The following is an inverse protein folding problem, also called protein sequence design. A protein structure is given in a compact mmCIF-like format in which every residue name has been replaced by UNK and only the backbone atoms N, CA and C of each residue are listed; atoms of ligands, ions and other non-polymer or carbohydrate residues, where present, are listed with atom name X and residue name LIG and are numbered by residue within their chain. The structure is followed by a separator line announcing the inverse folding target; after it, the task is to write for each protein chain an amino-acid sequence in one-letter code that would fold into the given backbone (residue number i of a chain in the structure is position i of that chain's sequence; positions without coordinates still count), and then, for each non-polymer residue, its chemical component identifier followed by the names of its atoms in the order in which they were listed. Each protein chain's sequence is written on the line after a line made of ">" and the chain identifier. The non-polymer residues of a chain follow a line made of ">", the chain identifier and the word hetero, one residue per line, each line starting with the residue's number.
data_IF_477428780357
#
_entry.id   IF_477428780357
#
_cell.length_a   1.000
_cell.length_b   1.000
_cell.length_c   1.000
_cell.angle_alpha   90.00
_cell.angle_beta   90.00
_cell.angle_gamma   90.00
#
_symmetry.space_group_name_H-M   'P 1'
#
loop_
_entity.id
_entity.type
_entity.pdbx_description
1 polymer ?
#
# COMPACT_ATOMS: atom_id res chain seq x y z
N UNK A 1 -21.55 -16.25 -7.02
CA UNK A 1 -21.80 -15.77 -8.63
C UNK A 1 -20.51 -15.12 -8.63
N UNK A 2 -20.26 -15.05 -10.17
CA UNK A 2 -18.80 -14.20 -10.98
C UNK A 2 -19.45 -12.89 -10.58
N UNK A 3 -18.98 -11.97 -11.16
CA UNK A 3 -19.73 -10.84 -11.62
C UNK A 3 -18.25 -9.59 -11.72
N UNK A 4 -18.72 -8.21 -13.15
CA UNK A 4 -17.72 -7.38 -12.96
C UNK A 4 -18.37 -6.10 -12.49
N UNK A 5 -17.94 -5.22 -11.92
CA UNK A 5 -18.17 -4.07 -12.04
C UNK A 5 -17.64 -2.89 -12.80
N UNK A 6 -18.19 -2.25 -13.33
CA UNK A 6 -18.23 -1.66 -14.51
C UNK A 6 -17.93 0.12 -13.97
N UNK A 7 -18.44 0.21 -12.94
CA UNK A 7 -18.47 1.50 -12.35
C UNK A 7 -18.53 1.54 -10.88
N UNK A 8 -17.52 2.27 -10.20
CA UNK A 8 -17.63 2.48 -8.95
C UNK A 8 -17.76 3.77 -7.67
N UNK A 9 -17.93 5.31 -8.78
CA UNK A 9 -18.16 6.16 -8.39
C UNK A 9 -19.14 6.14 -7.62
N UNK A 10 -19.11 7.28 -6.16
CA UNK A 10 -20.10 7.46 -6.05
C UNK A 10 -21.66 8.16 -6.00
N UNK A 11 -21.34 8.90 -7.69
CA UNK A 11 -22.25 8.92 -8.79
C UNK A 11 -22.86 8.50 -9.44
N UNK A 12 -21.92 6.93 -9.54
CA UNK A 12 -22.53 5.94 -10.69
C UNK A 12 -21.93 4.37 -10.36
N UNK A 13 -22.67 3.64 -10.34
CA UNK A 13 -22.28 2.70 -10.17
C UNK A 13 -23.09 1.77 -11.22
N UNK A 14 -22.32 0.59 -11.41
CA UNK A 14 -22.47 -0.45 -12.40
C UNK A 14 -22.19 -1.66 -12.17
N UNK A 15 -22.76 -2.73 -12.64
CA UNK A 15 -22.20 -3.88 -12.38
C UNK A 15 -23.00 -5.25 -13.73
N UNK A 16 -21.97 -6.29 -13.94
CA UNK A 16 -22.43 -6.82 -15.07
C UNK A 16 -22.33 -8.38 -14.18
N UNK A 17 -23.89 -9.04 -13.44
CA UNK A 17 -24.14 -10.30 -13.26
C UNK A 17 -25.04 -11.17 -14.19
N UNK A 18 -25.04 -12.40 -14.00
CA UNK A 18 -25.98 -13.14 -14.40
C UNK A 18 -26.38 -12.97 -16.37
N UNK A 19 -25.70 -12.51 -16.66
CA UNK A 19 -25.36 -12.04 -18.00
C UNK A 19 -25.94 -10.86 -18.32
N UNK A 20 -26.57 -9.86 -17.72
CA UNK A 20 -27.27 -8.64 -17.68
C UNK A 20 -26.14 -7.44 -17.08
N UNK A 21 -26.70 -6.37 -17.58
CA UNK A 21 -25.53 -5.01 -17.19
C UNK A 21 -26.96 -4.91 -15.74
N UNK A 22 -26.66 -3.88 -14.96
CA UNK A 22 -27.25 -3.27 -13.72
C UNK A 22 -26.61 -2.31 -13.34
N UNK A 23 -27.58 -1.24 -13.47
CA UNK A 23 -27.31 0.15 -13.11
C UNK A 23 -27.95 0.67 -11.74
N UNK A 24 -26.87 1.49 -10.85
CA UNK A 24 -27.18 1.85 -9.60
C UNK A 24 -26.95 0.95 -8.32
N UNK A 25 -26.45 -1.09 -9.01
CA UNK A 25 -26.96 -2.20 -8.57
C UNK A 25 -25.62 -2.62 -8.55
N UNK A 26 -25.19 -3.42 -6.91
CA UNK A 26 -24.31 -4.98 -6.86
C UNK A 26 -25.11 -5.64 -6.44
N UNK A 27 -24.40 -6.68 -6.40
CA UNK A 27 -25.12 -8.22 -6.15
C UNK A 27 -24.95 -8.00 -4.75
N UNK A 28 -26.54 -8.67 -3.93
CA UNK A 28 -26.65 -8.77 -2.31
C UNK A 28 -25.24 -9.82 -2.30
N UNK A 29 -25.30 -10.41 -2.76
CA UNK A 29 -24.44 -12.02 -2.76
C UNK A 29 -23.17 -12.31 -3.40
N UNK A 30 -22.44 -11.33 -3.70
CA UNK A 30 -20.73 -11.56 -4.33
C UNK A 30 -20.46 -12.61 -3.97
N UNK A 31 -20.01 -13.57 -4.86
CA UNK A 31 -18.86 -14.14 -4.13
C UNK A 31 -17.29 -14.16 -5.18
N UNK A 32 -17.24 -13.67 -6.03
CA UNK A 32 -15.67 -13.92 -6.99
C UNK A 32 -15.97 -12.06 -8.07
N UNK A 33 -15.22 -11.76 -7.53
CA UNK A 33 -14.91 -10.69 -8.97
C UNK A 33 -13.54 -10.28 -8.67
N UNK A 34 -13.13 -10.01 -10.23
CA UNK A 34 -11.43 -9.52 -11.12
C UNK A 34 -11.00 -8.49 -9.82
N UNK A 35 -11.88 -7.34 -9.54
CA UNK A 35 -11.37 -6.10 -8.49
C UNK A 35 -11.73 -5.83 -7.51
N UNK A 36 -11.69 -5.14 -6.41
CA UNK A 36 -11.64 -4.89 -4.99
C UNK A 36 -12.68 -3.90 -5.24
N UNK A 37 -13.61 -3.36 -4.56
CA UNK A 37 -13.98 -2.13 -4.46
C UNK A 37 -14.97 -2.00 -2.99
N UNK A 38 -14.58 -0.58 -2.37
CA UNK A 38 -15.10 -0.36 -0.79
C UNK A 38 -16.69 -0.85 -0.43
N UNK A 39 -17.42 -0.69 -1.20
CA UNK A 39 -18.54 -1.19 -1.12
C UNK A 39 -19.16 -2.16 -1.07
N UNK A 40 -18.29 -3.39 -1.50
CA UNK A 40 -18.43 -5.18 -1.32
C UNK A 40 -18.45 -5.67 -0.39
N UNK A 41 -19.49 -6.75 -0.16
CA UNK A 41 -19.06 -7.53 1.17
C UNK A 41 -18.03 -8.05 1.35
N UNK A 42 -17.43 -8.21 2.60
CA UNK A 42 -16.30 -9.27 3.11
C UNK A 42 -15.87 -10.71 2.64
N UNK A 43 -17.20 -11.22 2.13
CA UNK A 43 -17.14 -12.28 1.73
C UNK A 43 -16.78 -12.66 0.22
N UNK A 44 -16.25 -11.20 -0.73
CA UNK A 44 -15.90 -11.13 -1.85
C UNK A 44 -14.44 -11.93 -2.04
N UNK A 45 -14.25 -12.55 -2.90
CA UNK A 45 -13.05 -13.18 -3.32
C UNK A 45 -12.54 -12.76 -5.04
N UNK A 46 -11.35 -12.27 -4.47
CA UNK A 46 -10.53 -11.16 -5.57
C UNK A 46 -9.99 -11.95 -6.21
N UNK A 47 -10.21 -12.14 -7.33
CA UNK A 47 -8.75 -12.86 -8.50
C UNK A 47 -7.65 -12.45 -8.32
N UNK A 48 -7.60 -10.75 -8.98
CA UNK A 48 -6.35 -10.07 -8.91
C UNK A 48 -5.31 -10.48 -7.58
N UNK A 49 -6.03 -10.75 -6.36
CA UNK A 49 -4.72 -11.25 -5.13
C UNK A 49 -4.73 -12.79 -5.26
N UNK A 50 -5.30 -13.64 -6.31
CA UNK A 50 -4.73 -14.78 -6.54
C UNK A 50 -3.68 -15.16 -7.49
N UNK A 51 -3.61 -14.15 -8.19
CA UNK A 51 -2.29 -13.96 -9.28
C UNK A 51 -1.44 -12.90 -9.02
N UNK A 52 -1.26 -12.34 -7.40
CA UNK A 52 -0.09 -11.67 -6.86
C UNK A 52 -0.27 -10.62 -7.81
N UNK A 53 -1.47 -9.76 -8.28
CA UNK A 53 -1.66 -8.80 -8.70
C UNK A 53 -1.02 -8.66 -10.16
N UNK A 54 -1.14 -9.73 -11.18
CA UNK A 54 -1.29 -10.07 -12.42
C UNK A 54 -2.32 -9.81 -12.85
N UNK A 55 -2.49 -9.26 -13.92
CA UNK A 55 -3.73 -8.56 -15.00
C UNK A 55 -4.50 -9.34 -15.19
N UNK A 56 -5.54 -9.32 -16.04
CA UNK A 56 -6.23 -9.91 -16.75
C UNK A 56 -5.36 -10.57 -18.09
N UNK A 57 -5.43 -9.39 -18.56
CA UNK A 57 -4.08 -10.14 -19.48
C UNK A 57 -3.24 -10.63 -19.81
N UNK A 58 -2.39 -10.77 -18.47
CA UNK A 58 -1.23 -11.85 -18.36
C UNK A 58 -1.66 -13.14 -17.65
N UNK A 59 -2.76 -13.02 -17.13
CA UNK A 59 -3.44 -14.49 -17.08
C UNK A 59 -4.54 -15.62 -17.83
N UNK A 60 -5.02 -14.49 -18.76
CA UNK A 60 -5.93 -15.08 -20.05
C UNK A 60 -5.52 -16.58 -20.33
N UNK A 61 -6.30 -17.01 -20.33
CA UNK A 61 -6.28 -18.58 -21.05
C UNK A 61 -6.08 -18.44 -22.86
N UNK A 62 -5.19 -18.93 -22.92
CA UNK A 62 -4.88 -19.27 -24.71
C UNK A 62 -5.93 -19.24 -25.49
N UNK A 63 -7.29 -20.05 -25.11
CA UNK A 63 -8.24 -19.95 -25.95
C UNK A 63 -9.13 -18.72 -25.85
N UNK A 64 -8.62 -18.06 -25.04
CA UNK A 64 -9.63 -16.66 -24.77
C UNK A 64 -9.20 -15.58 -25.15
N UNK A 65 -7.91 -15.58 -25.28
CA UNK A 65 -6.59 -14.35 -25.74
C UNK A 65 -6.77 -13.80 -27.17
N UNK A 66 -6.93 -14.35 -27.91
CA UNK A 66 -7.27 -13.42 -29.03
C UNK A 66 -8.72 -12.48 -28.70
N UNK A 67 -9.71 -13.04 -28.24
CA UNK A 67 -11.11 -12.26 -28.14
C UNK A 67 -11.13 -11.23 -27.09
N UNK A 68 -9.89 -11.90 -26.14
CA UNK A 68 -9.13 -10.27 -24.89
C UNK A 68 -8.52 -9.42 -25.81
N UNK A 69 -7.96 -9.85 -26.55
CA UNK A 69 -7.17 -8.67 -27.44
C UNK A 69 -7.49 -8.06 -28.41
N UNK A 70 -8.94 -8.83 -28.84
CA UNK A 70 -9.73 -7.67 -29.78
C UNK A 70 -10.46 -6.40 -28.80
N UNK A 71 -11.08 -7.38 -28.11
CA UNK A 71 -12.13 -6.34 -27.10
C UNK A 71 -11.25 -5.48 -26.54
N UNK A 72 -9.74 -5.73 -26.08
CA UNK A 72 -9.47 -4.75 -24.74
C UNK A 72 -8.53 -3.81 -26.18
N UNK A 73 -8.88 -4.30 -26.90
CA UNK A 73 -8.14 -3.28 -28.32
C UNK A 73 -8.89 -2.25 -29.10
N UNK A 74 -9.92 -2.41 -28.83
CA UNK A 74 -11.52 -1.71 -29.08
C UNK A 74 -12.06 -0.34 -27.83
N UNK A 75 -11.73 -1.25 -26.83
CA UNK A 75 -11.73 -0.80 -25.69
C UNK A 75 -10.63 0.81 -25.55
N UNK A 76 -9.16 0.25 -25.47
CA UNK A 76 -7.90 1.33 -25.54
C UNK A 76 -8.68 2.54 -26.54
N UNK A 77 -9.08 1.87 -27.52
CA UNK A 77 -9.55 2.79 -29.03
C UNK A 77 -10.62 3.94 -28.76
N UNK A 78 -11.80 3.55 -27.68
CA UNK A 78 -12.42 4.60 -27.02
C UNK A 78 -12.07 5.06 -26.06
N UNK A 79 -11.46 4.94 -25.46
CA UNK A 79 -10.93 5.38 -24.26
C UNK A 79 -10.05 6.48 -24.91
N UNK A 80 -9.13 6.65 -25.60
CA UNK A 80 -8.62 7.16 -26.76
C UNK A 80 -9.20 8.34 -27.37
N UNK A 81 -10.20 7.90 -27.78
CA UNK A 81 -11.07 9.06 -28.70
C UNK A 81 -11.95 9.82 -27.49
N UNK A 82 -12.49 9.22 -26.40
CA UNK A 82 -13.13 9.70 -25.08
C UNK A 82 -11.85 11.34 -24.63
N UNK A 83 -11.08 10.90 -24.56
CA UNK A 83 -10.06 10.99 -23.91
C UNK A 83 -9.74 12.65 -24.73
N UNK A 84 -9.44 12.44 -26.13
CA UNK A 84 -9.43 13.41 -26.93
C UNK A 84 -10.46 14.96 -27.24
N UNK A 85 -11.41 14.31 -26.41
CA UNK A 85 -12.68 15.26 -26.33
C UNK A 85 -12.52 15.88 -24.97
N UNK A 86 -12.04 15.36 -24.17
CA UNK A 86 -11.71 15.81 -22.61
C UNK A 86 -13.37 14.89 -21.34
N UNK A 87 -13.43 13.83 -22.11
CA UNK A 87 -14.26 13.01 -21.76
C UNK A 87 -13.47 11.89 -20.46
N UNK A 88 -13.92 11.82 -19.67
CA UNK A 88 -12.53 10.82 -18.85
C UNK A 88 -13.41 9.74 -17.98
N UNK A 89 -13.22 8.49 -17.61
CA UNK A 89 -14.04 7.56 -16.55
C UNK A 89 -13.73 8.14 -15.04
N UNK A 90 -13.10 9.20 -14.79
CA UNK A 90 -12.85 10.24 -13.74
C UNK A 90 -13.81 10.86 -13.59
N UNK A 91 -14.45 11.74 -14.32
CA UNK A 91 -15.18 12.66 -14.60
C UNK A 91 -16.81 12.51 -15.19
N UNK A 92 -17.08 11.00 -15.98
CA UNK A 92 -18.58 10.55 -16.78
C UNK A 92 -18.59 9.37 -16.09
N UNK A 93 -19.93 8.71 -15.68
CA UNK A 93 -20.22 7.19 -16.16
C UNK A 93 -19.54 6.27 -17.00
N UNK A 94 -18.63 5.20 -16.97
CA UNK A 94 -18.05 4.95 -17.74
C UNK A 94 -18.54 4.06 -18.69
N UNK A 95 -20.27 3.84 -18.27
CA UNK A 95 -21.22 2.90 -18.81
C UNK A 95 -22.21 3.69 -19.95
N UNK A 96 -22.37 4.97 -19.79
CA UNK A 96 -22.49 6.05 -20.52
C UNK A 96 -21.78 6.14 -21.53
N UNK A 97 -20.53 6.58 -21.90
CA UNK A 97 -19.46 6.50 -22.74
C UNK A 97 -19.50 5.30 -23.50
N UNK A 98 -20.05 4.18 -23.15
CA UNK A 98 -19.43 3.17 -23.96
C UNK A 98 -20.75 2.31 -24.22
N UNK A 99 -20.59 1.72 -25.68
CA UNK A 99 -22.23 0.94 -26.27
C UNK A 99 -22.27 -0.57 -24.87
N UNK A 100 -23.36 -0.34 -24.81
CA UNK A 100 -24.02 -1.78 -23.50
C UNK A 100 -23.45 -2.64 -24.35
N UNK A 101 -23.86 -2.98 -25.48
CA UNK A 101 -23.69 -4.32 -25.95
C UNK A 101 -22.12 -4.55 -25.62
N UNK A 102 -20.97 -3.93 -25.83
CA UNK A 102 -19.74 -3.73 -25.85
C UNK A 102 -19.00 -3.93 -24.45
N UNK A 103 -19.94 -3.11 -23.81
CA UNK A 103 -19.66 -3.70 -22.05
C UNK A 103 -20.16 -4.82 -21.42
N UNK A 104 -21.04 -5.43 -22.68
CA UNK A 104 -21.91 -7.04 -22.06
C UNK A 104 -20.81 -7.56 -22.50
N UNK A 105 -20.54 -7.82 -23.61
CA UNK A 105 -19.30 -8.54 -24.58
C UNK A 105 -17.73 -8.31 -23.32
N UNK A 106 -17.36 -7.33 -23.14
CA UNK A 106 -16.11 -7.38 -22.45
C UNK A 106 -16.21 -7.54 -20.36
N UNK A 107 -17.33 -7.51 -20.32
CA UNK A 107 -17.65 -8.27 -19.06
C UNK A 107 -17.51 -9.74 -19.16
N UNK A 108 -18.45 -10.34 -20.20
CA UNK A 108 -18.68 -11.72 -19.65
C UNK A 108 -17.07 -12.26 -19.81
N UNK A 109 -16.55 -11.57 -20.96
CA UNK A 109 -15.35 -12.13 -21.20
C UNK A 109 -13.98 -12.41 -20.00
N UNK A 110 -14.57 -10.79 -18.97
CA UNK A 110 -13.67 -11.05 -17.93
C UNK A 110 -14.09 -11.88 -16.90
N UNK A 111 -15.59 -12.24 -16.81
CA UNK A 111 -16.02 -12.72 -16.01
C UNK A 111 -15.37 -14.28 -15.97
N UNK A 112 -14.99 -15.09 -17.73
CA UNK A 112 -14.41 -16.11 -18.32
C UNK A 112 -13.32 -15.96 -17.53
N UNK A 113 -12.55 -15.24 -17.56
CA UNK A 113 -11.12 -15.17 -17.10
C UNK A 113 -10.92 -14.99 -15.44
N UNK A 114 -12.14 -14.47 -15.42
CA UNK A 114 -12.33 -14.12 -13.84
C UNK A 114 -12.35 -15.76 -12.90
N UNK A 115 -13.30 -16.60 -13.68
CA UNK A 115 -13.59 -18.32 -12.89
C UNK A 115 -12.09 -18.72 -13.85
N UNK A 116 -11.65 -18.59 -14.35
CA UNK A 116 -10.01 -19.76 -14.87
C UNK A 116 -9.52 -19.36 -13.80
N UNK A 117 -9.28 -17.87 -13.42
CA UNK A 117 -8.07 -17.63 -12.04
C UNK A 117 -8.57 -17.81 -11.20
N UNK A 118 -10.01 -18.18 -10.41
CA UNK A 118 -10.69 -18.53 -9.11
C UNK A 118 -10.31 -19.89 -9.31
N UNK A 119 -10.37 -21.00 -10.51
CA UNK A 119 -10.25 -22.53 -10.66
C UNK A 119 -8.84 -22.84 -10.51
N UNK A 120 -7.50 -22.32 -11.04
CA UNK A 120 -6.71 -22.47 -11.37
C UNK A 120 -5.81 -21.93 -10.47
N UNK A 121 -5.71 -20.59 -9.70
CA UNK A 121 -4.69 -20.09 -8.93
C UNK A 121 -5.39 -20.40 -7.54
N UNK A 122 -4.26 -20.61 -7.17
CA UNK A 122 -4.62 -21.41 -5.76
C UNK A 122 -4.43 -19.74 -4.47
N UNK A 123 -5.02 -20.22 -3.19
CA UNK A 123 -5.09 -18.69 -2.52
C UNK A 123 -3.87 -18.93 -1.96
N UNK A 124 -3.03 -17.67 -1.94
CA UNK A 124 -2.08 -17.37 -1.57
C UNK A 124 -2.14 -17.65 0.57
N UNK A 125 -0.94 -17.76 1.29
CA UNK A 125 -1.26 -17.80 2.42
C UNK A 125 -1.37 -16.99 3.76
N UNK A 126 -1.38 -15.58 3.17
CA UNK A 126 -1.37 -14.13 3.51
C UNK A 126 -2.27 -13.41 3.14
N UNK A 127 -3.59 -14.13 2.24
CA UNK A 127 -4.81 -13.84 1.30
C UNK A 127 -5.59 -12.81 2.31
N UNK A 128 -5.73 -12.94 3.08
CA UNK A 128 -6.60 -11.98 4.41
C UNK A 128 -5.89 -10.81 4.80
N UNK A 129 -4.83 -11.11 4.65
CA UNK A 129 -3.56 -9.79 4.89
C UNK A 129 -4.08 -9.01 3.75
N UNK A 130 -3.85 -9.56 2.57
CA UNK A 130 -4.04 -8.78 0.89
C UNK A 130 -5.09 -8.05 0.75
N UNK A 131 -6.13 -8.67 1.14
CA UNK A 131 -7.86 -8.06 1.35
C UNK A 131 -7.70 -6.82 2.10
N UNK A 132 -7.10 -7.19 3.26
CA UNK A 132 -7.62 -6.10 4.11
C UNK A 132 -6.37 -4.84 3.88
N UNK A 133 -5.40 -4.84 2.98
CA UNK A 133 -4.34 -4.06 2.17
C UNK A 133 -4.99 -3.39 1.03
N UNK A 134 -5.62 -4.34 0.35
CA UNK A 134 -6.58 -3.61 -1.06
C UNK A 134 -7.75 -2.97 -0.57
N UNK A 135 -8.45 -3.16 0.50
CA UNK A 135 -9.24 -2.23 1.45
C UNK A 135 -8.84 -1.24 1.68
N UNK A 136 -7.60 -0.55 2.45
CA UNK A 136 -7.29 0.32 2.50
C UNK A 136 -6.75 0.97 1.33
N UNK A 137 -5.85 0.86 0.63
CA UNK A 137 -5.41 1.12 -0.96
C UNK A 137 -6.25 1.61 -1.85
N UNK A 138 -7.23 1.26 -1.48
CA UNK A 138 -8.76 1.56 -2.52
C UNK A 138 -9.51 2.80 -1.44
N UNK A 139 -9.41 2.60 0.00
CA UNK A 139 -10.62 3.69 0.53
C UNK A 139 -9.75 4.84 -0.23
N UNK A 140 -7.81 5.07 0.13
CA UNK A 140 -7.41 5.82 0.09
C UNK A 140 -7.05 6.57 -1.42
N UNK A 141 -7.19 5.75 -2.17
CA UNK A 141 -7.24 5.92 -3.95
C UNK A 141 -8.29 6.78 -4.28
N UNK A 142 -9.88 7.49 -3.34
CA UNK A 142 -11.00 7.87 -3.26
C UNK A 142 -10.94 9.04 -2.69
N UNK A 143 -9.46 9.74 -1.50
CA UNK A 143 -9.18 10.91 -1.23
C UNK A 143 -8.21 11.95 -1.97
N UNK A 144 -8.93 12.93 -2.21
CA UNK A 144 -8.20 13.57 -3.09
C UNK A 144 -7.10 14.80 -2.56
N UNK A 145 -5.96 14.92 -2.82
CA UNK A 145 -4.64 15.20 -2.41
C UNK A 145 -4.86 16.96 -3.04
N UNK A 146 -5.09 17.82 -1.21
CA UNK A 146 -4.89 19.03 -1.45
C UNK A 146 -3.66 19.76 -1.96
N UNK A 147 -3.66 20.59 -3.27
CA UNK A 147 -2.11 21.30 -3.26
C UNK A 147 -2.60 22.34 -3.48
N UNK A 148 -1.54 23.41 -2.95
CA UNK A 148 -1.14 24.57 -2.56
C UNK A 148 0.34 24.96 -3.43
N UNK A 149 0.72 25.51 -4.76
CA UNK A 149 1.44 26.08 -5.01
C UNK A 149 2.19 26.97 -4.54
N UNK A 150 1.50 27.98 -3.59
CA UNK A 150 1.87 29.19 -3.02
C UNK A 150 3.24 28.64 -1.71
N UNK A 151 2.72 27.27 -1.22
CA UNK A 151 3.76 27.14 0.21
C UNK A 151 5.04 26.46 -0.70
N UNK A 152 5.17 26.43 -1.83
CA UNK A 152 6.57 26.38 -2.96
C UNK A 152 6.70 26.84 -3.85
N UNK A 153 6.78 28.23 -3.88
CA UNK A 153 6.74 29.33 -4.88
C UNK A 153 8.07 29.03 -5.44
N UNK A 154 9.56 29.00 -4.86
CA UNK A 154 10.94 28.75 -5.69
C UNK A 154 10.70 27.13 -6.18
N UNK A 155 10.43 26.30 -6.17
CA UNK A 155 10.09 24.98 -7.12
C UNK A 155 9.30 25.51 -7.98
N UNK A 156 8.13 26.04 -8.09
CA UNK A 156 6.97 26.43 -9.03
C UNK A 156 7.53 27.82 -10.22
N UNK A 157 9.09 28.27 -9.71
CA UNK A 157 9.68 28.92 -11.07
C UNK A 157 10.58 28.14 -11.41
N UNK A 158 10.99 26.74 -11.15
CA UNK A 158 11.32 25.65 -12.00
C UNK A 158 10.08 25.07 -13.13
N UNK A 159 10.80 24.70 -14.31
CA UNK A 159 9.77 23.77 -15.38
C UNK A 159 9.59 22.71 -14.77
N UNK A 160 10.40 21.60 -13.51
CA UNK A 160 9.71 20.15 -13.12
C UNK A 160 8.61 20.57 -12.06
N UNK A 161 8.48 22.00 -11.44
CA UNK A 161 7.65 22.08 -10.55
C UNK A 161 5.98 22.36 -11.23
N UNK A 162 5.97 23.85 -12.12
CA UNK A 162 5.13 23.67 -13.03
C UNK A 162 5.04 22.09 -13.68
N UNK A 163 5.54 21.26 -14.09
CA UNK A 163 4.93 20.37 -15.02
C UNK A 163 4.57 19.51 -13.94
N UNK A 164 5.14 19.38 -13.15
CA UNK A 164 4.17 18.52 -11.73
C UNK A 164 2.74 18.98 -11.32
N UNK A 165 2.94 20.21 -10.74
CA UNK A 165 1.88 21.18 -10.08
C UNK A 165 0.52 21.27 -11.92
N UNK A 166 0.52 21.52 -12.85
CA UNK A 166 0.02 21.05 -14.31
C UNK A 166 -0.67 19.86 -14.59
N UNK A 167 0.01 18.43 -14.13
CA UNK A 167 -0.55 17.57 -14.56
C UNK A 167 -1.50 16.81 -13.56
N UNK A 168 -1.54 17.74 -12.11
CA UNK A 168 -1.53 17.38 -10.75
C UNK A 168 -2.99 17.96 -10.24
N UNK A 169 -3.32 19.20 -10.82
CA UNK A 169 -3.51 20.71 -10.30
C UNK A 169 -5.45 20.19 -10.01
N UNK A 170 -6.08 18.69 -10.74
CA UNK A 170 -7.20 18.98 -11.15
C UNK A 170 -7.63 17.81 -10.27
N UNK A 171 -7.99 18.02 -8.62
CA UNK A 171 -8.08 16.68 -7.61
C UNK A 171 -7.35 15.53 -7.82
N UNK A 172 -5.82 15.71 -7.62
CA UNK A 172 -5.40 14.48 -7.71
C UNK A 172 -5.91 13.21 -6.53
N UNK A 173 -5.62 12.08 -6.78
CA UNK A 173 -5.54 11.06 -5.87
C UNK A 173 -4.06 10.21 -5.87
N UNK A 174 -3.92 9.40 -4.86
CA UNK A 174 -3.36 8.37 -4.78
C UNK A 174 -3.39 7.18 -5.06
N UNK A 175 -3.00 6.71 -6.11
CA UNK A 175 -3.46 5.24 -6.14
C UNK A 175 -2.37 4.10 -5.45
N UNK A 176 -1.84 3.20 -4.86
CA UNK A 176 -1.07 3.02 -4.35
C UNK A 176 -0.91 0.64 -5.14
N UNK A 177 -0.14 0.43 -5.45
CA UNK A 177 -0.05 -0.68 -6.17
C UNK A 177 0.96 -1.58 -4.95
N UNK A 178 0.10 -2.36 -3.90
CA UNK A 178 0.60 -3.63 -3.28
C UNK A 178 1.76 -4.59 -3.46
N UNK A 179 1.80 -4.62 -4.67
CA UNK A 179 2.48 -5.80 -5.79
C UNK A 179 3.65 -5.55 -6.48
N UNK A 180 3.76 -3.85 -6.30
CA UNK A 180 4.92 -2.93 -6.71
C UNK A 180 6.37 -3.39 -6.59
N UNK A 181 6.46 -4.39 -5.33
CA UNK A 181 7.89 -4.74 -4.86
C UNK A 181 7.61 -6.29 -4.49
N UNK A 182 8.46 -7.08 -4.29
CA UNK A 182 8.43 -8.28 -3.61
C UNK A 182 8.29 -8.29 -2.23
N UNK A 183 8.87 -7.19 -1.43
CA UNK A 183 8.63 -7.25 -0.07
C UNK A 183 7.27 -6.47 0.11
N UNK A 184 6.49 -6.29 -0.34
CA UNK A 184 5.33 -5.58 -0.28
C UNK A 184 5.00 -4.21 -0.20
N UNK A 185 6.69 -3.48 -0.18
CA UNK A 185 6.65 -1.97 -0.06
C UNK A 185 5.33 -1.78 -1.10
N UNK A 186 4.75 -0.33 -0.91
CA UNK A 186 3.41 0.37 -1.70
C UNK A 186 4.14 1.10 -2.72
N UNK A 187 3.87 0.77 -4.38
CA UNK A 187 4.24 1.74 -4.69
C UNK A 187 2.75 2.56 -5.74
N UNK A 188 3.13 3.82 -5.99
CA UNK A 188 2.20 4.26 -6.67
C UNK A 188 2.14 3.89 -8.06
N UNK A 189 0.77 3.39 -8.46
CA UNK A 189 0.04 3.24 -9.99
C UNK A 189 0.72 4.49 -10.58
N UNK A 190 0.91 4.29 -12.36
CA UNK A 190 0.68 5.36 -13.31
C UNK A 190 -0.19 5.92 -13.33
N UNK A 191 0.38 7.65 -13.40
CA UNK A 191 -0.85 8.54 -13.41
C UNK A 191 -1.07 9.01 -12.38
N UNK A 192 -0.82 8.67 -11.23
CA UNK A 192 -1.05 8.58 -10.01
C UNK A 192 -0.42 10.09 -9.60
N UNK A 193 -1.26 11.01 -8.41
CA UNK A 193 -0.21 11.83 -7.90
C UNK A 193 1.92 10.90 -6.84
N UNK A 194 2.70 11.33 -7.61
CA UNK A 194 3.88 10.73 -6.64
C UNK A 194 3.91 11.01 -5.80
N UNK A 195 3.68 10.82 -4.67
CA UNK A 195 3.73 10.78 -3.06
C UNK A 195 5.13 10.52 -2.27
N UNK A 196 5.27 9.07 -3.15
CA UNK A 196 6.64 8.32 -2.71
C UNK A 196 7.67 9.10 -3.78
N UNK A 197 7.98 9.58 -4.26
CA UNK A 197 8.86 10.15 -5.06
C UNK A 197 9.02 11.26 -5.23
N UNK A 198 7.84 12.21 -4.42
CA UNK A 198 8.06 13.84 -4.41
C UNK A 198 9.26 14.40 -3.36
N UNK A 199 10.01 15.32 -3.93
CA UNK A 199 11.28 15.63 -3.37
C UNK A 199 11.22 16.60 -2.07
N UNK A 200 11.68 16.48 -0.75
CA UNK A 200 11.71 16.88 0.24
C UNK A 200 11.04 18.68 -0.10
N UNK A 201 11.94 19.33 -0.94
CA UNK A 201 11.62 20.53 -1.00
C UNK A 201 9.98 20.97 -2.09
N UNK A 202 9.35 19.70 -2.53
CA UNK A 202 8.21 19.87 -3.18
C UNK A 202 7.42 19.13 -1.84
N UNK A 203 7.44 18.62 -1.09
CA UNK A 203 6.22 18.27 0.04
C UNK A 203 5.36 19.45 0.56
N UNK A 204 5.73 20.55 0.57
CA UNK A 204 5.18 21.70 1.06
C UNK A 204 3.86 22.20 0.05
N UNK A 205 4.41 21.42 -1.20
CA UNK A 205 2.70 21.48 -1.82
C UNK A 205 1.55 20.85 -1.37
N UNK A 206 1.13 20.15 -0.44
CA UNK A 206 0.47 19.25 0.34
C UNK A 206 0.08 19.95 1.63
N UNK A 207 -0.94 19.97 1.69
CA UNK A 207 -2.16 20.71 2.62
C UNK A 207 -3.01 19.88 3.23
N UNK A 208 -3.26 19.73 4.26
CA UNK A 208 -4.32 19.02 4.91
C UNK A 208 -5.81 19.45 4.31
N UNK A 209 -6.91 18.91 4.50
CA UNK A 209 -8.11 19.06 4.30
C UNK A 209 -8.62 19.71 5.61
N UNK A 210 -8.61 19.19 6.32
CA UNK A 210 -8.42 19.27 8.40
C UNK A 210 -7.78 20.11 8.85
N UNK A 211 -7.48 20.32 10.14
CA UNK A 211 -6.74 21.30 10.81
C UNK A 211 -5.25 20.94 10.29
N UNK A 212 -4.79 19.86 10.33
CA UNK A 212 -3.23 19.86 10.35
C UNK A 212 -3.04 18.32 9.57
N UNK A 213 -1.79 17.63 9.28
CA UNK A 213 -1.06 16.65 9.21
C UNK A 213 -0.81 16.34 10.63
N UNK A 214 -0.79 14.99 11.08
CA UNK A 214 0.05 13.86 11.72
C UNK A 214 0.64 12.92 11.02
N UNK A 215 2.05 13.34 11.39
CA UNK A 215 2.93 11.70 10.74
C UNK A 215 3.58 11.31 12.27
N UNK A 216 3.32 9.56 11.74
CA UNK A 216 3.93 8.54 12.74
C UNK A 216 4.76 7.83 11.98
N UNK A 217 6.30 7.91 12.37
CA UNK A 217 7.03 7.20 11.43
C UNK A 217 8.05 7.01 12.43
N UNK A 218 8.17 4.72 12.24
CA UNK A 218 8.71 3.98 12.72
C UNK A 218 10.18 3.92 13.19
N UNK A 219 10.47 4.16 14.40
CA UNK A 219 12.09 3.84 14.53
C UNK A 219 12.54 3.09 14.52
N UNK A 220 13.46 2.97 13.78
CA UNK A 220 14.72 2.17 13.71
C UNK A 220 13.85 0.68 12.90
N UNK A 221 13.04 0.86 12.29
CA UNK A 221 11.87 -0.07 12.04
C UNK A 221 12.71 -1.68 11.70
N UNK A 222 13.98 -1.47 11.16
CA UNK A 222 13.81 -3.13 10.80
C UNK A 222 15.11 -3.62 11.57
N UNK A 223 15.43 -2.82 12.73
CA UNK A 223 16.09 -2.90 14.09
C UNK A 223 15.00 -3.92 15.20
N UNK A 224 13.93 -3.38 14.72
CA UNK A 224 12.57 -3.31 15.85
C UNK A 224 12.13 -5.01 15.33
N UNK A 225 11.91 -5.13 13.92
CA UNK A 225 11.59 -6.10 13.28
C UNK A 225 12.56 -7.24 13.39
N UNK A 226 13.82 -6.94 13.99
CA UNK A 226 14.48 -7.79 13.92
C UNK A 226 14.26 -8.68 15.35
N UNK A 227 14.35 -7.83 16.28
CA UNK A 227 13.90 -8.25 17.81
C UNK A 227 12.47 -9.24 17.51
N UNK A 228 11.51 -9.05 16.84
CA UNK A 228 10.53 -9.31 16.60
C UNK A 228 10.73 -10.85 16.03
N UNK A 229 11.60 -11.05 14.80
CA UNK A 229 11.40 -12.28 14.20
C UNK A 229 12.67 -13.42 15.07
N UNK A 230 13.33 -12.85 16.24
CA UNK A 230 14.12 -13.29 17.30
C UNK A 230 13.32 -13.86 18.94
N UNK A 231 12.10 -13.42 18.43
CA UNK A 231 11.37 -13.82 19.75
C UNK A 231 11.54 -12.78 21.21
N UNK A 232 12.25 -11.49 20.56
CA UNK A 232 12.67 -10.70 21.83
C UNK A 232 11.94 -9.57 22.10
N UNK A 233 12.14 -8.94 23.69
CA UNK A 233 10.99 -7.88 23.34
C UNK A 233 11.90 -6.68 22.90
N UNK A 234 10.80 -5.67 22.23
CA UNK A 234 11.67 -4.22 21.69
C UNK A 234 12.05 -3.29 22.72
N UNK A 235 13.51 -3.26 22.54
CA UNK A 235 14.19 -1.91 23.79
C UNK A 235 13.19 -0.98 23.51
N UNK A 236 12.80 -0.12 25.12
CA UNK A 236 12.68 1.11 24.69
C UNK A 236 13.96 2.25 24.40
N UNK A 237 13.35 3.07 23.95
CA UNK A 237 14.33 4.32 23.03
C UNK A 237 15.36 4.22 21.80
N UNK A 238 16.32 4.76 22.04
CA UNK A 238 17.22 4.67 20.33
C UNK A 238 18.00 3.21 20.53
N UNK A 239 16.85 2.53 19.37
CA UNK A 239 17.58 1.05 19.28
C UNK A 239 19.30 1.06 18.92
N UNK A 240 19.59 2.13 18.12
CA UNK A 240 20.87 1.91 17.33
C UNK A 240 21.78 2.65 18.86
N UNK A 241 21.49 2.62 19.80
CA UNK A 241 22.07 2.95 20.96
C UNK A 241 22.35 2.30 21.85
N UNK A 242 21.12 1.26 21.66
CA UNK A 242 20.93 0.49 22.42
C UNK A 242 22.08 -0.77 22.00
N UNK A 243 21.75 -0.91 20.36
CA UNK A 243 22.57 -1.76 19.99
C UNK A 243 24.13 -1.50 20.07
N UNK A 244 24.91 -0.31 20.30
CA UNK A 244 25.98 0.20 20.67
C UNK A 244 26.64 -0.40 21.68
N UNK A 245 25.56 -0.01 22.75
CA UNK A 245 26.33 -0.23 23.96
C UNK A 245 26.20 -1.76 24.90
N UNK A 246 25.45 -2.70 24.01
CA UNK A 246 25.15 -4.40 24.11
C UNK A 246 26.32 -5.48 23.47
N UNK A 247 26.35 -4.80 21.85
CA UNK A 247 27.52 -5.18 20.84
C UNK A 247 28.68 -4.17 20.78
N UNK A 248 29.09 -3.12 20.90
CA UNK A 248 29.97 -2.43 20.32
C UNK A 248 30.85 -1.53 21.83
N UNK A 249 30.03 -2.08 22.95
CA UNK A 249 30.64 -1.50 24.07
C UNK A 249 30.40 0.20 24.20
N UNK A 250 29.18 0.94 23.47
CA UNK A 250 29.40 2.29 23.43
C UNK A 250 30.42 3.02 22.57
N UNK A 251 31.40 2.02 22.05
CA UNK A 251 32.61 2.68 21.41
C UNK A 251 32.08 3.39 19.96
N UNK A 252 31.21 3.28 19.29
CA UNK A 252 31.04 3.61 18.25
C UNK A 252 29.68 5.06 18.48
N UNK A 253 30.12 6.06 17.42
CA UNK A 253 28.88 6.95 17.13
C UNK A 253 27.76 6.14 16.39
N UNK A 254 26.42 6.65 16.66
CA UNK A 254 25.30 6.26 15.91
C UNK A 254 25.40 5.80 14.95
N UNK A 255 25.49 6.37 14.06
CA UNK A 255 25.77 6.37 12.48
C UNK A 255 26.97 5.17 12.44
N UNK A 256 28.13 5.05 13.09
CA UNK A 256 28.89 3.99 12.51
C UNK A 256 28.68 3.16 13.23
N UNK A 257 27.47 3.00 14.09
CA UNK A 257 26.87 1.85 14.65
C UNK A 257 25.76 1.28 14.28
N UNK A 258 25.00 2.09 13.33
CA UNK A 258 24.20 1.96 12.13
C UNK A 258 24.75 1.40 10.79
N UNK A 259 26.14 2.16 10.42
CA UNK A 259 26.46 1.40 9.02
C UNK A 259 27.08 -0.15 9.24
N UNK A 260 27.23 -0.31 10.84
CA UNK A 260 28.05 -1.80 10.86
C UNK A 260 26.77 -2.64 11.37
N UNK A 261 25.96 -2.14 11.58
CA UNK A 261 25.28 -3.07 12.08
C UNK A 261 24.13 -3.75 11.08
N UNK A 262 24.16 -2.74 9.90
CA UNK A 262 23.63 -3.10 8.71
C UNK A 262 23.91 -4.34 7.73
N UNK A 263 25.47 -3.62 7.95
CA UNK A 263 26.82 -4.82 7.11
C UNK A 263 26.41 -5.80 7.70
N UNK A 264 26.53 -5.89 8.71
CA UNK A 264 26.15 -7.39 9.42
C UNK A 264 24.88 -7.81 9.46
N UNK A 265 24.02 -7.01 9.10
CA UNK A 265 22.19 -8.02 9.25
C UNK A 265 22.35 -8.39 7.47
N UNK A 266 22.49 -7.85 6.69
CA UNK A 266 22.85 -7.69 5.53
C UNK A 266 23.55 -8.48 4.44
N UNK A 267 24.99 -8.48 4.65
CA UNK A 267 26.42 -9.11 4.12
C UNK A 267 26.35 -10.79 5.20
N UNK A 268 26.18 -11.67 4.58
CA UNK A 268 26.39 -13.18 5.41
C UNK A 268 28.15 -13.32 5.36
N UNK A 269 28.80 -12.69 4.93
CA UNK A 269 29.91 -12.69 5.06
C UNK A 269 30.59 -11.84 5.94
N UNK A 270 29.71 -10.74 6.97
CA UNK A 270 30.13 -10.08 7.94
C UNK A 270 29.96 -10.79 9.06
N UNK A 271 30.66 -10.80 9.94
CA UNK A 271 30.53 -11.83 11.05
C UNK A 271 30.72 -10.79 12.66
N UNK A 272 29.70 -10.78 13.82
CA UNK A 272 30.01 -10.37 14.50
C UNK A 272 29.58 -11.30 15.68
N UNK A 273 30.34 -11.73 16.19
CA UNK A 273 30.10 -12.29 17.39
C UNK A 273 29.01 -12.22 18.49
N UNK A 274 29.13 -11.24 18.59
CA UNK A 274 28.14 -10.09 19.49
C UNK A 274 26.81 -9.95 19.00
N UNK A 275 26.63 -9.33 17.77
CA UNK A 275 25.25 -9.47 17.72
C UNK A 275 25.14 -10.77 17.12
N UNK A 276 25.75 -11.66 16.75
CA UNK A 276 25.28 -13.21 16.49
C UNK A 276 24.23 -13.58 18.16
N UNK A 277 25.33 -13.59 18.95
CA UNK A 277 24.61 -13.79 20.10
C UNK A 277 23.45 -12.97 20.52
N UNK A 278 22.94 -11.61 20.23
CA UNK A 278 21.84 -11.20 20.22
C UNK A 278 21.25 -11.98 19.64
N UNK A 279 21.05 -11.75 18.35
CA UNK A 279 20.05 -12.02 17.41
C UNK A 279 19.76 -13.64 17.07
N UNK A 280 20.98 -14.37 16.78
CA UNK A 280 21.23 -15.53 16.19
C UNK A 280 20.51 -15.56 15.02
N UNK A 281 21.07 -14.46 13.70
CA UNK A 281 20.41 -14.43 12.57
C UNK A 281 20.88 -15.90 11.91
N UNK A 282 21.20 -17.21 12.19
CA UNK A 282 21.23 -18.35 11.50
C UNK A 282 20.30 -19.04 12.26
N UNK A 283 19.55 -18.51 13.16
CA UNK A 283 18.25 -19.26 13.78
C UNK A 283 17.47 -19.06 12.94
N UNK A 284 17.15 -17.64 12.74
CA UNK A 284 16.27 -16.67 11.60
C UNK A 284 15.99 -16.82 10.75
N UNK A 285 17.34 -17.45 10.21
CA UNK A 285 17.47 -17.61 8.83
C UNK A 285 16.84 -18.93 8.41
N UNK A 286 16.96 -19.92 8.95
CA UNK A 286 16.97 -21.68 9.34
C UNK A 286 15.34 -21.68 9.69
N UNK A 287 14.79 -20.95 10.78
CA UNK A 287 13.25 -20.88 10.64
C UNK A 287 12.46 -20.59 9.34
N UNK A 288 12.91 -19.42 9.20
CA UNK A 288 12.00 -18.77 7.83
C UNK A 288 12.13 -18.90 6.53
N UNK A 289 13.99 -19.45 6.43
CA UNK A 289 14.09 -19.57 4.60
C UNK A 289 13.97 -21.23 4.32
N UNK A 290 13.28 -21.93 3.27
CA UNK A 290 13.55 -22.94 2.79
C UNK A 290 13.18 -23.05 1.25
N UNK A 291 13.47 -24.09 1.09
CA UNK A 291 13.58 -24.44 -0.91
C UNK A 291 13.56 -22.88 -1.78
N UNK A 292 14.67 -22.51 -1.04
CA UNK A 292 14.96 -21.06 -2.09
C UNK A 292 14.01 -19.57 -1.88
N UNK A 293 12.97 -20.08 -1.14
CA UNK A 293 12.15 -18.92 -0.42
C UNK A 293 12.30 -18.45 1.17
N UNK A 294 11.84 -17.31 1.41
CA UNK A 294 11.47 -17.20 2.31
C UNK A 294 9.64 -17.01 2.67
N UNK A 295 9.63 -17.54 4.11
CA UNK A 295 7.66 -16.93 4.60
C UNK A 295 7.85 -16.32 5.62
N UNK A 296 7.19 -14.77 5.94
CA UNK A 296 7.66 -14.15 6.80
C UNK A 296 6.18 -14.53 8.15
N UNK A 297 6.91 -14.03 8.65
CA UNK A 297 5.44 -14.65 10.02
C UNK A 297 3.67 -14.05 9.54
N UNK A 298 3.51 -13.32 8.71
CA UNK A 298 2.65 -13.15 8.10
C UNK A 298 1.96 -13.80 6.96
N UNK A 299 2.71 -15.02 6.41
CA UNK A 299 2.38 -15.87 5.32
C UNK A 299 2.79 -15.57 4.33
N UNK A 300 3.63 -13.92 4.00
CA UNK A 300 3.77 -13.59 2.20
C UNK A 300 5.43 -14.62 2.01
N UNK A 301 5.27 -14.89 1.12
CA UNK A 301 6.56 -16.08 0.20
C UNK A 301 6.72 -15.43 -0.48
N UNK A 302 8.24 -15.49 -0.64
CA UNK A 302 9.09 -14.41 -1.51
C UNK A 302 10.07 -15.18 -1.90
N UNK A 303 10.26 -15.95 -3.51
CA UNK A 303 11.25 -17.22 -3.85
C UNK A 303 12.91 -15.37 -4.22
N UNK A 304 13.47 -16.39 -3.41
CA UNK A 304 14.84 -15.57 -3.17
C UNK A 304 16.05 -16.29 -2.73
N UNK A 305 17.41 -15.89 -2.90
CA UNK A 305 18.33 -16.63 -2.99
C UNK A 305 19.09 -16.22 -1.23
N UNK A 306 19.60 -17.47 -1.15
CA UNK A 306 20.32 -17.15 0.48
C UNK A 306 20.79 -15.56 0.91
N UNK A 307 21.81 -15.26 -0.46
CA UNK A 307 21.94 -13.90 0.13
C UNK A 307 21.47 -12.32 0.52
N UNK A 308 20.09 -12.55 -0.08
CA UNK A 308 19.54 -11.10 0.09
C UNK A 308 18.05 -12.14 1.15
N UNK A 309 17.77 -13.45 1.52
CA UNK A 309 17.22 -13.87 2.34
C UNK A 309 16.63 -13.02 3.43
N UNK A 310 17.68 -12.51 3.82
CA UNK A 310 17.05 -11.84 5.67
C UNK A 310 16.62 -10.25 5.16
N UNK A 311 17.50 -9.60 4.47
CA UNK A 311 16.86 -8.37 3.55
C UNK A 311 15.73 -8.42 3.88
N UNK A 312 14.89 -9.34 2.24
CA UNK A 312 13.75 -9.61 2.29
C UNK A 312 12.45 -9.83 3.27
N UNK A 313 13.27 -10.74 4.25
CA UNK A 313 12.45 -11.60 5.62
C UNK A 313 12.12 -10.15 6.60
N UNK A 314 13.53 -9.17 6.82
CA UNK A 314 12.78 -8.29 7.64
C UNK A 314 12.36 -6.82 6.88
N UNK A 315 12.55 -6.77 5.86
CA UNK A 315 11.83 -5.73 5.24
C UNK A 315 10.35 -6.13 4.74
N UNK A 316 9.87 -7.57 4.41
CA UNK A 316 8.69 -8.21 4.24
C UNK A 316 7.76 -7.55 5.65
N UNK A 317 8.65 -8.89 6.67
CA UNK A 317 7.81 -8.51 7.61
C UNK A 317 7.49 -6.91 8.42
N UNK A 318 8.27 -5.88 8.65
CA UNK A 318 8.03 -4.63 8.73
C UNK A 318 6.65 -4.36 8.01
N UNK A 319 6.97 -4.44 6.86
CA UNK A 319 5.99 -3.86 5.52
C UNK A 319 4.63 -4.60 5.84
N UNK A 320 4.29 -5.57 5.48
CA UNK A 320 3.06 -6.40 6.49
C UNK A 320 2.47 -6.06 7.67
N UNK A 321 3.54 -5.66 8.79
CA UNK A 321 2.97 -5.81 10.51
C UNK A 321 2.56 -4.06 10.06
N UNK A 322 3.21 -3.19 9.50
CA UNK A 322 2.94 -1.70 9.43
C UNK A 322 1.78 -1.46 8.27
N UNK A 323 1.06 -2.53 7.38
CA UNK A 323 0.17 -2.38 6.79
C UNK A 323 -0.94 -2.82 7.13
N UNK A 324 -0.95 -4.34 7.83
CA UNK A 324 -1.91 -4.24 8.68
C UNK A 324 -2.41 -2.93 10.39
N UNK A 325 -1.43 -2.43 10.44
CA UNK A 325 -1.64 -1.70 11.74
C UNK A 325 -2.52 -0.80 11.54
N UNK A 326 -1.88 -0.03 9.80
CA UNK A 326 -2.58 0.92 9.10
C UNK A 326 -4.18 0.89 8.93
N UNK A 327 -4.21 -0.15 8.74
CA UNK A 327 -5.47 -1.14 8.17
C UNK A 327 -6.55 -1.07 9.23
N UNK A 328 -6.01 -1.22 10.34
CA UNK A 328 -6.73 -1.76 11.40
C UNK A 328 -6.96 -0.02 12.15
N UNK A 329 -5.79 0.50 11.94
CA UNK A 329 -6.32 1.94 12.16
C UNK A 329 -7.38 2.44 11.05
N UNK A 330 -7.38 2.54 10.32
CA UNK A 330 -8.74 3.12 9.50
C UNK A 330 -9.52 2.43 9.45
N UNK A 331 -9.82 1.39 9.91
CA UNK A 331 -11.34 0.93 10.41
C UNK A 331 -11.90 1.09 11.76
N UNK A 332 -10.49 1.71 12.57
CA UNK A 332 -10.95 2.11 13.73
C UNK A 332 -11.84 3.66 13.64
N UNK A 333 -11.03 4.45 13.00
CA UNK A 333 -11.46 5.38 12.67
C UNK A 333 -12.70 5.99 11.94
N UNK A 334 -12.88 4.85 11.22
CA UNK A 334 -14.39 5.21 10.64
C UNK A 334 -15.36 4.38 11.82
N UNK A 335 -15.11 3.12 12.58
CA UNK A 335 -15.92 2.73 13.66
C UNK A 335 -16.08 4.12 14.46
N UNK A 336 -15.25 4.92 14.92
CA UNK A 336 -15.19 6.00 16.07
C UNK A 336 -15.85 7.59 15.20
N UNK A 337 -16.72 7.60 14.31
CA UNK A 337 -16.70 8.49 13.50
C UNK A 337 -16.01 9.82 13.11
N UNK A 338 -15.13 9.38 13.16
CA UNK A 338 -13.76 10.29 13.32
C UNK A 338 -14.00 11.04 11.90
N UNK A 339 -13.61 12.91 11.53
CA UNK A 339 -13.55 13.44 10.60
C UNK A 339 -11.96 13.42 9.83
N UNK A 340 -11.30 12.64 11.15
CA UNK A 340 -9.78 12.33 10.45
C UNK A 340 -9.68 11.53 9.76
N UNK A 341 -8.96 11.11 8.74
CA UNK A 341 -8.40 10.24 8.17
C UNK A 341 -7.42 9.74 7.64
N UNK A 342 -6.77 8.94 7.26
CA UNK A 342 -5.18 8.30 6.84
C UNK A 342 -5.14 8.95 5.62
N UNK A 343 -4.19 10.00 5.32
CA UNK A 343 -4.31 11.02 4.02
C UNK A 343 -3.53 10.19 2.97
N UNK A 344 -2.19 9.58 3.70
CA UNK A 344 -1.23 8.84 2.39
C UNK A 344 -0.21 8.10 3.40
N UNK A 345 0.46 6.91 2.42
CA UNK A 345 1.45 6.19 3.09
C UNK A 345 2.91 6.10 2.15
N UNK A 346 3.61 6.75 3.22
CA UNK A 346 4.71 6.85 2.93
C UNK A 346 6.52 5.74 3.25
N UNK A 347 6.83 5.14 2.84
CA UNK A 347 8.16 3.71 3.79
C UNK A 347 7.17 3.61 4.93
N UNK A 348 7.59 4.11 5.97
CA UNK A 348 7.75 3.34 7.21
C UNK A 348 7.32 4.76 8.15
N UNK A 349 6.66 5.36 7.60
CA UNK A 349 5.42 6.71 7.51
C UNK A 349 4.10 6.71 7.30
N UNK A 350 3.32 6.90 8.26
CA UNK A 350 1.20 7.28 8.24
C UNK A 350 1.60 8.67 8.37
N UNK A 351 0.89 9.17 6.85
CA UNK A 351 0.46 10.61 7.63
C UNK A 351 -1.41 10.62 7.38
N UNK A 352 -1.78 11.26 8.77
CA UNK A 352 -2.99 11.77 8.55
C UNK A 352 -3.09 13.09 8.24
N UNK A 353 -5.07 13.26 8.02
CA UNK A 353 -5.34 14.34 7.72
C UNK A 353 -6.18 14.50 9.23
N UNK A 354 -5.94 14.91 9.87
CA UNK A 354 -6.10 15.56 11.21
C UNK A 354 -7.17 16.56 11.80
N UNK A 355 -8.35 16.19 12.20
CA UNK A 355 -9.26 17.41 13.03
C UNK A 355 -8.59 17.82 14.69
N UNK A 356 -8.16 18.46 14.41
CA UNK A 356 -7.71 19.47 16.16
C UNK A 356 -8.67 18.86 17.38
N UNK A 357 -10.16 18.37 16.71
CA UNK A 357 -11.26 18.92 18.21
C UNK A 357 -10.82 17.10 18.06
N UNK A 358 -10.14 16.33 17.67
CA UNK A 358 -9.82 14.65 17.62
C UNK A 358 -8.82 14.38 18.46
N UNK A 359 -7.93 15.06 18.87
CA UNK A 359 -6.98 15.19 20.02
C UNK A 359 -6.81 14.27 20.80
N UNK A 360 -7.65 14.15 21.72
CA UNK A 360 -7.94 12.97 22.57
C UNK A 360 -7.76 11.04 22.33
N UNK A 361 -7.76 11.35 21.02
CA UNK A 361 -7.85 10.02 20.34
C UNK A 361 -6.22 9.96 19.84
N UNK A 362 -5.12 10.96 20.15
CA UNK A 362 -3.98 10.65 19.68
C UNK A 362 -3.09 9.20 19.99
N UNK A 363 -3.20 9.07 21.81
CA UNK A 363 -2.64 8.23 22.10
C UNK A 363 -3.25 6.90 21.78
N UNK A 364 -4.62 6.67 21.45
CA UNK A 364 -4.87 5.43 20.77
C UNK A 364 -4.60 5.20 19.40
N UNK A 365 -4.37 5.67 18.76
CA UNK A 365 -4.03 5.81 17.38
C UNK A 365 -2.46 5.31 17.26
N UNK A 366 -1.59 5.82 17.95
CA UNK A 366 0.00 5.84 18.34
C UNK A 366 0.01 4.54 19.16
N UNK A 367 -1.39 3.74 19.84
CA UNK A 367 -1.19 2.37 20.18
C UNK A 367 -1.33 1.22 19.41
N UNK A 368 -2.21 1.59 18.34
CA UNK A 368 -2.58 0.56 17.21
C UNK A 368 -1.49 0.79 16.35
N UNK A 369 -0.74 1.90 15.76
CA UNK A 369 0.42 1.93 15.13
C UNK A 369 1.73 1.26 15.98
N UNK A 370 1.76 1.16 16.76
CA UNK A 370 2.91 0.60 17.59
C UNK A 370 2.85 -0.77 18.03
N UNK A 371 1.51 -1.41 18.01
CA UNK A 371 1.52 -2.59 18.76
C UNK A 371 1.08 -3.33 17.57
N UNK A 372 1.98 -4.66 17.57
CA UNK A 372 1.76 -5.67 16.85
C UNK A 372 1.96 -6.94 17.35
N UNK A 373 1.12 -8.10 18.30
CA UNK A 373 1.47 -9.37 18.45
C UNK A 373 1.93 -8.79 20.07
N UNK A 374 3.37 -9.18 20.27
CA UNK A 374 4.41 -9.36 21.79
C UNK A 374 5.12 -8.02 21.28
N UNK A 375 4.80 -7.61 20.38
CA UNK A 375 5.71 -6.29 19.98
C UNK A 375 5.86 -5.09 19.69
N UNK A 376 6.61 -3.66 20.70
CA UNK A 376 5.55 -2.62 20.66
C UNK A 376 6.65 -1.85 19.65
N UNK A 377 6.52 -1.09 18.73
CA UNK A 377 7.70 -0.53 17.57
C UNK A 377 7.32 1.11 18.38
N UNK A 378 8.40 1.38 17.94
CA UNK A 378 8.31 3.06 18.87
C UNK A 378 8.45 3.65 17.32
N UNK A 379 7.71 5.15 18.05
CA UNK A 379 6.88 5.87 16.93
C UNK A 379 7.68 7.32 17.44
N UNK A 380 8.32 7.91 15.96
CA UNK A 380 8.06 9.68 16.39
C UNK A 380 6.73 10.13 15.69
N UNK A 381 6.47 11.18 16.17
CA UNK A 381 4.96 11.80 15.90
C UNK A 381 5.71 13.35 15.75
N UNK A 382 5.24 13.47 14.04
CA UNK A 382 5.59 14.66 13.72
C UNK A 382 4.03 15.83 13.43
N UNK A 383 4.10 16.67 13.59
CA UNK A 383 2.67 17.45 13.37
C UNK A 383 2.99 19.35 12.24
N UNK A 384 1.97 19.27 11.16
CA UNK A 384 2.40 20.35 10.28
C UNK A 384 1.17 20.92 9.49
N UNK A 385 1.29 22.19 9.10
CA UNK A 385 0.15 22.74 8.47
C UNK A 385 0.28 22.53 6.43
N UNK A 386 1.33 21.99 6.76
CA UNK A 386 1.60 21.27 5.45
C UNK A 386 2.75 20.23 5.37
N UNK A 387 2.99 19.39 4.12
CA UNK A 387 3.59 18.20 4.62
C UNK A 387 5.29 18.88 4.24
N UNK A 388 5.98 19.65 3.74
CA UNK A 388 7.05 20.36 4.19
C UNK A 388 7.52 21.00 5.38
N UNK A 389 6.50 21.55 6.21
CA UNK A 389 6.78 22.16 7.36
C UNK A 389 6.33 21.17 8.27
N UNK A 390 6.68 19.61 8.74
CA UNK A 390 6.51 18.57 9.94
C UNK A 390 7.71 18.93 10.84
N UNK A 391 6.72 19.09 11.76
CA UNK A 391 7.64 19.20 12.99
C UNK A 391 7.37 17.98 14.08
N UNK A 392 8.58 17.50 14.96
CA UNK A 392 8.78 16.43 16.05
C UNK A 392 7.80 17.28 17.16
N UNK A 393 6.96 16.46 17.59
CA UNK A 393 6.04 16.55 18.93
C UNK A 393 6.45 15.41 19.91
N UNK A 394 6.79 15.89 21.32
CA UNK A 394 6.77 14.71 22.33
C UNK A 394 5.53 13.86 22.72
#
# INVERSE_FOLDING_TARGET
>A
MIFQTLDDKESCVASYYDGALHFDEVPDAPTATWNYHTYLPDNVKFAELYTSGKTAEEVCPEELKKDWDEVTSRLKGMLRSFYYVGLTPGNFCFFELVPHRFLKQHAELKNKITKHVIENYDKPQNYEHLVQVEKLIKTLSKIPVKLNPSNVRLQMATQKGRELYRKFQDNPTIAYNQFGTRTGRLTTRPNSFPVLTLSKKMRGIIEPYKSVFLEFDVVSAEVATLFYLSDQPVPQGDLHEWINQHAFNGKLTRDKCKTRFFAWLYDPRKKNIKLEKLFNRREIFEKYYKDGKITNPLGRTIEVGEEKALNYLVQSTFNDIFLHNISKLSDKMEQWGMKSNVAFVIHDSVVLDFDANERGRIEEIKKILSSYDTCDFGLHMNIGKNYGEMKEVE
#
